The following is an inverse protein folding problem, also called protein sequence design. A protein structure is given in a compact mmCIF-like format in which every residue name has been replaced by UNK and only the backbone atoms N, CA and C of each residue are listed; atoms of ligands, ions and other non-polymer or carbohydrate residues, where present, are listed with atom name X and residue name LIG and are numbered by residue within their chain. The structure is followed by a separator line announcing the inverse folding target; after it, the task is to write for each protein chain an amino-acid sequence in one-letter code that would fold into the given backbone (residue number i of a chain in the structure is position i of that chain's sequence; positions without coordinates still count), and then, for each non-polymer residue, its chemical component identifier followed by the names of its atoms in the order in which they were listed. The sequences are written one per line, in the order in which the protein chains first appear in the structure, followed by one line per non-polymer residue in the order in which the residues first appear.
data_IF_784769283749
#
_entry.id   IF_784769283749
#
_cell.length_a   1.000
_cell.length_b   1.000
_cell.length_c   1.000
_cell.angle_alpha   90.00
_cell.angle_beta   90.00
_cell.angle_gamma   90.00
#
_symmetry.space_group_name_H-M   'P 1'
#
loop_
_entity.id
_entity.type
_entity.pdbx_description
1 polymer ?
#
# COMPACT_ATOMS: atom_id res chain seq x y z
N UNK A 1 6.40 -9.07 -28.41
CA UNK A 1 4.82 -9.87 -27.80
C UNK A 1 4.99 -9.51 -26.37
N UNK A 2 3.81 -8.43 -26.16
CA UNK A 2 3.67 -7.46 -25.06
C UNK A 2 2.45 -8.19 -24.25
N UNK A 3 2.93 -9.21 -23.16
CA UNK A 3 2.25 -9.67 -22.90
C UNK A 3 0.80 -8.80 -21.70
N UNK A 4 -0.36 -8.46 -22.35
CA UNK A 4 -1.13 -7.65 -21.67
C UNK A 4 -1.89 -8.75 -20.37
N UNK A 5 -1.18 -8.17 -19.44
CA UNK A 5 -1.59 -8.63 -18.08
C UNK A 5 -3.06 -8.57 -17.95
N UNK A 6 -3.37 -9.58 -17.61
CA UNK A 6 -5.05 -9.49 -17.63
C UNK A 6 -5.80 -8.89 -16.41
N UNK A 7 -6.11 -7.80 -16.58
CA UNK A 7 -6.63 -6.89 -15.37
C UNK A 7 -7.98 -8.07 -15.01
N UNK A 8 -7.14 -8.75 -13.96
CA UNK A 8 -8.19 -9.20 -12.82
C UNK A 8 -8.43 -8.33 -11.96
N UNK A 9 -9.63 -7.95 -11.26
CA UNK A 9 -10.47 -6.68 -10.92
C UNK A 9 -9.62 -6.89 -9.64
N UNK A 10 -9.12 -5.48 -9.31
CA UNK A 10 -8.82 -5.26 -7.53
C UNK A 10 -10.10 -6.08 -6.84
N UNK A 11 -9.53 -7.03 -5.54
CA UNK A 11 -10.46 -7.74 -5.15
C UNK A 11 -11.18 -6.37 -4.42
N UNK A 12 -12.54 -6.33 -4.35
CA UNK A 12 -13.41 -5.71 -3.53
C UNK A 12 -12.88 -5.96 -1.88
N UNK A 13 -12.46 -6.56 -1.37
CA UNK A 13 -12.16 -6.20 0.30
C UNK A 13 -10.96 -5.36 0.52
N UNK A 14 -9.74 -5.48 -0.75
CA UNK A 14 -8.94 -4.25 -1.20
C UNK A 14 -9.44 -3.00 -1.57
N UNK A 15 -10.23 -2.88 -2.33
CA UNK A 15 -10.62 -1.46 -2.45
C UNK A 15 -11.09 -0.91 -1.29
N UNK A 16 -11.95 -1.93 -0.54
CA UNK A 16 -12.75 -1.34 1.02
C UNK A 16 -11.85 -0.86 1.97
N UNK A 17 -10.27 -1.45 1.73
CA UNK A 17 -9.13 -1.16 2.46
C UNK A 17 -8.15 0.20 2.11
N UNK A 18 -8.31 -0.08 0.95
CA UNK A 18 -7.50 1.18 0.12
C UNK A 18 -7.64 2.72 0.89
N UNK A 19 -9.25 3.36 1.37
CA UNK A 19 -8.82 4.69 1.98
C UNK A 19 -8.45 4.54 3.27
N UNK A 20 -8.62 3.41 3.96
CA UNK A 20 -7.43 3.48 5.23
C UNK A 20 -5.75 3.70 5.28
N UNK A 21 -5.61 2.86 3.44
CA UNK A 21 -3.93 2.98 3.82
C UNK A 21 -3.73 4.45 3.32
N UNK A 22 -4.61 5.18 2.31
CA UNK A 22 -4.39 6.55 2.24
C UNK A 22 -4.57 7.24 3.47
N UNK A 23 -5.67 7.39 4.20
CA UNK A 23 -6.05 7.86 5.58
C UNK A 23 -4.55 7.80 6.55
N UNK A 24 -4.23 6.52 6.64
CA UNK A 24 -2.56 6.23 7.69
C UNK A 24 -1.41 6.93 6.40
N UNK A 25 -1.05 7.02 5.67
CA UNK A 25 -0.17 7.55 4.21
C UNK A 25 -0.35 9.22 4.76
N UNK A 26 -1.32 9.98 4.66
CA UNK A 26 -1.68 10.79 4.98
C UNK A 26 -1.11 11.22 6.05
N UNK A 27 -1.53 10.81 7.28
CA UNK A 27 -0.50 10.92 9.19
C UNK A 27 0.85 10.85 8.82
N UNK A 28 1.19 10.26 8.06
CA UNK A 28 2.66 9.98 8.17
C UNK A 28 3.25 11.03 7.48
N UNK A 29 2.52 11.64 6.77
CA UNK A 29 3.02 12.65 5.63
C UNK A 29 3.02 13.60 5.84
N UNK A 30 1.98 14.07 7.32
CA UNK A 30 2.16 15.47 8.20
C UNK A 30 3.12 15.00 9.40
N UNK A 31 3.54 14.07 9.85
CA UNK A 31 4.69 13.31 10.11
C UNK A 31 5.99 13.69 9.65
N UNK A 32 6.34 14.26 8.62
CA UNK A 32 7.37 14.40 7.69
C UNK A 32 7.91 13.23 7.91
N UNK A 33 7.18 11.46 7.86
CA UNK A 33 7.84 10.75 7.82
C UNK A 33 7.55 10.36 6.36
N UNK A 34 9.19 9.68 5.97
CA UNK A 34 9.36 9.78 3.96
C UNK A 34 9.05 8.68 4.06
N UNK A 35 9.43 7.21 5.15
CA UNK A 35 8.54 5.74 4.81
C UNK A 35 8.03 5.06 5.02
N UNK A 36 7.52 3.93 4.96
CA UNK A 36 6.34 3.60 5.62
C UNK A 36 6.58 1.47 5.19
N UNK A 37 6.96 0.60 6.30
CA UNK A 37 6.69 -0.70 5.84
C UNK A 37 5.43 -1.25 6.23
N UNK A 38 5.55 -2.02 5.27
CA UNK A 38 3.88 -3.24 5.20
C UNK A 38 3.62 -3.49 6.50
N UNK A 39 4.54 -4.14 7.77
CA UNK A 39 4.63 -4.14 8.94
C UNK A 39 3.66 -3.11 9.93
N UNK A 40 4.03 -1.79 9.83
CA UNK A 40 3.38 -0.68 10.16
C UNK A 40 2.36 -0.56 9.66
N UNK A 41 1.67 -0.39 8.66
CA UNK A 41 0.50 -0.23 7.48
C UNK A 41 -0.23 -1.39 8.58
N UNK A 42 -0.10 -2.93 8.79
CA UNK A 42 -0.62 -3.71 8.95
C UNK A 42 -0.91 -3.66 10.65
N UNK A 43 0.19 -3.38 11.45
CA UNK A 43 0.11 -2.77 12.79
C UNK A 43 -1.46 -1.91 12.88
N UNK A 44 -1.55 -0.73 12.07
CA UNK A 44 -2.20 0.41 12.23
C UNK A 44 -3.34 -0.20 12.09
N UNK A 45 -3.68 -1.39 11.30
CA UNK A 45 -5.09 -1.65 10.01
C UNK A 45 -5.41 -2.78 11.20
N UNK A 46 -4.57 -3.55 12.08
CA UNK A 46 -4.86 -4.51 12.67
C UNK A 46 -5.37 -5.93 11.66
N UNK A 47 -4.23 -5.94 10.98
CA UNK A 47 -4.26 -7.36 9.85
C UNK A 47 -2.99 -7.78 9.74
N UNK A 48 -2.39 -8.71 8.53
CA UNK A 48 -1.39 -9.22 7.99
C UNK A 48 -0.59 -8.32 7.33
N UNK A 49 0.62 -8.47 7.09
CA UNK A 49 1.65 -7.81 6.78
C UNK A 49 1.47 -8.22 4.88
N UNK A 50 1.42 -9.65 5.26
CA UNK A 50 1.49 -10.12 3.81
C UNK A 50 0.05 -9.79 3.28
N UNK A 51 -0.94 -9.47 3.76
CA UNK A 51 -2.07 -9.06 3.37
C UNK A 51 -2.14 -7.27 2.52
N UNK A 52 -1.11 -6.53 3.24
CA UNK A 52 -1.15 -5.51 2.55
C UNK A 52 -0.26 -5.36 1.43
N UNK A 53 1.27 -6.06 2.02
CA UNK A 53 1.66 -6.03 0.31
C UNK A 53 1.01 -6.76 -0.87
N UNK A 54 -0.25 -7.59 -0.50
CA UNK A 54 -0.69 -7.89 -1.29
C UNK A 54 -1.63 -6.96 -2.17
N UNK A 55 -2.23 -6.10 -1.49
CA UNK A 55 -3.34 -5.36 -1.73
C UNK A 55 -2.64 -3.99 -2.43
N UNK A 56 -1.52 -3.30 -1.71
CA UNK A 56 -0.32 -3.13 -2.75
C UNK A 56 0.25 -3.19 -3.45
N UNK A 57 0.15 -4.58 -4.33
CA UNK A 57 0.50 -4.72 -5.55
C UNK A 57 -0.33 -4.88 -6.22
N UNK A 58 -1.42 -4.96 -6.24
CA UNK A 58 -2.42 -4.31 -7.28
C UNK A 58 -2.80 -2.75 -7.80
N UNK A 59 -1.35 -1.96 -6.92
CA UNK A 59 -1.49 -0.60 -7.15
C UNK A 59 -0.34 -0.53 -8.44
N UNK A 60 0.03 0.55 -8.39
CA UNK A 60 1.46 1.12 -9.14
C UNK A 60 2.53 0.97 -8.51
N UNK A 61 2.83 1.49 -7.08
CA UNK A 61 3.20 1.80 -6.19
C UNK A 61 4.73 0.55 -5.96
N UNK A 62 5.79 0.40 -5.70
CA UNK A 62 6.64 -0.36 -5.71
C UNK A 62 7.05 0.27 -4.11
N UNK A 63 7.51 -0.89 -3.49
CA UNK A 63 8.30 -1.33 -1.91
C UNK A 63 9.80 -1.32 -2.39
N UNK A 64 10.70 -0.81 -1.48
CA UNK A 64 12.03 -1.21 -1.40
C UNK A 64 12.23 -2.50 -0.31
N UNK A 65 13.18 -3.29 -0.57
CA UNK A 65 13.30 -4.28 0.41
C UNK A 65 13.80 -3.63 1.93
N UNK A 66 13.60 -4.15 3.26
CA UNK A 66 14.06 -3.64 4.42
C UNK A 66 13.46 -2.59 4.87
N UNK A 67 13.04 -1.42 3.89
CA UNK A 67 12.88 -0.33 3.43
C UNK A 67 11.05 -0.27 3.51
N UNK A 68 10.43 -0.36 3.32
CA UNK A 68 9.29 0.25 3.19
C UNK A 68 8.77 0.47 1.75
N UNK A 69 7.72 1.24 1.65
CA UNK A 69 7.03 1.87 0.59
C UNK A 69 7.18 3.10 0.80
N UNK A 70 7.59 4.47 -0.20
CA UNK A 70 7.48 6.22 -0.04
C UNK A 70 6.03 6.82 0.90
N UNK A 71 5.83 7.12 1.31
CA UNK A 71 4.81 7.65 2.09
C UNK A 71 4.25 8.61 1.20
N UNK A 72 4.43 9.40 0.22
CA UNK A 72 4.37 10.83 -0.76
C UNK A 72 3.71 9.36 -2.04
N UNK A 73 4.51 7.76 -2.50
CA UNK A 73 4.02 7.26 -3.22
C UNK A 73 2.30 6.33 -2.12
N UNK A 74 2.05 6.43 -1.61
CA UNK A 74 1.35 5.99 -0.61
C UNK A 74 -0.11 6.61 -0.93
N UNK A 75 0.11 7.98 -1.04
CA UNK A 75 -0.60 9.25 -0.80
C UNK A 75 -1.35 9.21 -2.24
N UNK A 76 -0.06 8.78 -3.28
CA UNK A 76 -0.73 9.10 -4.67
C UNK A 76 -1.62 8.10 -4.97
N UNK A 77 -1.79 6.69 -4.63
CA UNK A 77 -2.69 5.78 -5.08
C UNK A 77 -4.17 6.14 -5.65
#
# INVERSE_FOLDING_TARGET
MTATKKKQGIPEPTLRRMPSYLAFAESLQRKEQQYVSSTQIAAYMDIDSTQVTKDLSYTSIVGKTRVGYEVDDVVEI
#
